data_IF_790838455827
#
_entry.id   IF_790838455827
#
_cell.length_a   1.000
_cell.length_b   1.000
_cell.length_c   1.000
_cell.angle_alpha   90.00
_cell.angle_beta   90.00
_cell.angle_gamma   90.00
#
_symmetry.space_group_name_H-M   'P 1'
#
loop_
_entity.id
_entity.type
_entity.pdbx_description
1 polymer ?
#
# COMPACT_ATOMS: atom_id res chain seq x y z
N UNK A 1 -4.29 11.09 -29.30
CA UNK A 1 -5.35 10.51 -29.32
C UNK A 1 -4.77 9.49 -28.57
N UNK A 2 -6.05 8.83 -27.71
CA UNK A 2 -5.19 7.36 -27.33
C UNK A 2 -5.63 6.51 -27.82
N UNK A 3 -4.84 5.63 -27.93
CA UNK A 3 -4.77 4.68 -28.83
C UNK A 3 -6.26 3.16 -28.21
N UNK A 4 -6.86 3.50 -28.56
CA UNK A 4 -7.93 2.45 -28.17
C UNK A 4 -7.97 1.11 -28.45
N UNK A 5 -6.82 0.82 -29.10
CA UNK A 5 -6.24 -0.51 -29.35
C UNK A 5 -6.11 -1.35 -28.08
N UNK A 6 -5.27 -0.61 -27.00
CA UNK A 6 -4.47 -0.77 -26.36
C UNK A 6 -5.09 -1.26 -25.16
N UNK A 7 -6.34 -0.73 -25.28
CA UNK A 7 -7.26 -0.67 -23.78
C UNK A 7 -8.16 -2.39 -23.78
N UNK A 8 -8.07 -2.89 -24.73
CA UNK A 8 -8.54 -4.32 -25.03
C UNK A 8 -7.67 -5.40 -24.17
N UNK A 9 -7.16 -5.42 -24.09
CA UNK A 9 -5.78 -6.32 -22.77
C UNK A 9 -5.70 -5.91 -21.78
N UNK A 10 -6.78 -6.04 -20.61
CA UNK A 10 -6.54 -5.33 -19.20
C UNK A 10 -5.20 -5.67 -18.44
N UNK A 11 -3.95 -5.22 -17.93
CA UNK A 11 -3.37 -4.44 -17.41
C UNK A 11 -3.91 -5.72 -15.86
N UNK A 12 -3.43 -6.65 -15.44
CA UNK A 12 -3.30 -7.57 -14.24
C UNK A 12 -2.13 -7.91 -13.26
N UNK A 13 -2.33 -7.99 -12.41
CA UNK A 13 -1.28 -8.25 -11.83
C UNK A 13 -1.38 -9.79 -11.55
N UNK A 14 -2.70 -10.37 -12.10
CA UNK A 14 -2.67 -12.19 -12.22
C UNK A 14 -2.15 -12.56 -12.83
N UNK A 15 -1.85 -11.87 -14.45
CA UNK A 15 -1.37 -12.41 -15.21
C UNK A 15 0.18 -12.35 -15.63
N UNK A 16 0.38 -11.16 -14.29
CA UNK A 16 2.16 -10.77 -14.75
C UNK A 16 2.78 -12.03 -13.72
N UNK A 17 4.21 -11.67 -13.83
CA UNK A 17 5.51 -12.39 -13.89
C UNK A 17 5.84 -12.09 -12.95
N UNK A 18 5.03 -11.99 -11.58
CA UNK A 18 5.13 -11.63 -10.43
C UNK A 18 5.30 -13.02 -9.87
N UNK A 19 6.61 -13.72 -10.04
CA UNK A 19 6.87 -14.70 -9.10
C UNK A 19 6.80 -14.17 -7.35
N UNK A 20 5.55 -14.34 -7.27
CA UNK A 20 5.47 -14.01 -5.73
C UNK A 20 6.49 -15.63 -4.49
N UNK A 21 7.49 -14.76 -4.67
CA UNK A 21 8.92 -15.87 -3.56
C UNK A 21 7.81 -16.10 -2.11
N UNK A 22 7.84 -16.98 -1.81
CA UNK A 22 7.35 -16.73 -0.03
C UNK A 22 8.72 -16.58 0.57
N UNK A 23 9.20 -15.15 0.75
CA UNK A 23 10.03 -15.06 1.75
C UNK A 23 9.84 -15.09 2.82
N UNK A 24 11.12 -15.26 3.44
CA UNK A 24 10.85 -15.09 5.26
C UNK A 24 10.65 -13.95 5.46
N UNK A 25 9.57 -13.82 7.04
CA UNK A 25 9.25 -12.73 7.36
C UNK A 25 10.73 -11.90 7.79
N UNK A 26 10.39 -10.52 6.95
CA UNK A 26 11.61 -9.60 7.19
C UNK A 26 12.17 -9.25 8.43
N UNK A 27 11.44 -9.20 9.06
CA UNK A 27 11.89 -9.00 10.65
C UNK A 27 12.35 -9.51 11.19
N UNK A 28 12.59 -11.18 10.92
CA UNK A 28 13.46 -12.00 11.33
C UNK A 28 15.06 -11.78 11.26
N UNK A 29 15.55 -11.84 12.27
CA UNK A 29 17.28 -11.37 12.99
C UNK A 29 16.99 -9.82 11.91
N UNK A 30 16.08 -9.02 11.96
CA UNK A 30 16.40 -7.63 11.47
C UNK A 30 17.62 -6.98 12.27
N UNK A 31 18.81 -6.59 11.89
CA UNK A 31 19.85 -5.54 12.38
C UNK A 31 19.63 -4.53 11.65
N UNK A 32 20.12 -2.79 12.62
CA UNK A 32 20.25 -2.15 12.37
C UNK A 32 20.79 -2.02 10.57
N UNK A 33 22.07 -2.72 10.29
CA UNK A 33 22.77 -2.43 8.84
C UNK A 33 21.71 -3.43 7.80
N UNK A 34 20.73 -4.32 7.71
CA UNK A 34 19.94 -4.76 7.41
C UNK A 34 18.40 -3.67 7.18
N UNK A 35 18.44 -3.10 7.74
CA UNK A 35 17.45 -2.05 8.01
C UNK A 35 17.60 -0.79 7.21
N UNK A 36 18.98 -0.82 7.63
CA UNK A 36 19.43 0.54 6.77
C UNK A 36 19.64 0.02 4.75
N UNK A 37 19.88 -1.07 4.23
CA UNK A 37 20.45 -1.52 3.14
C UNK A 37 19.01 -1.39 2.87
N UNK A 38 17.69 -2.17 3.53
CA UNK A 38 16.70 -2.32 3.36
C UNK A 38 15.84 -0.48 2.78
N UNK A 39 16.26 0.32 3.45
CA UNK A 39 15.78 1.44 3.24
C UNK A 39 16.27 2.17 2.20
N UNK A 40 17.81 1.95 2.07
CA UNK A 40 19.00 2.56 0.94
C UNK A 40 18.24 1.61 -0.39
N UNK A 41 17.79 0.61 -0.29
CA UNK A 41 17.02 -0.04 -1.97
C UNK A 41 15.72 0.56 -2.44
N UNK A 42 15.49 0.80 -1.48
CA UNK A 42 13.69 1.80 -1.42
C UNK A 42 14.10 3.37 -2.43
N UNK A 43 14.88 3.59 -1.54
CA UNK A 43 15.51 4.64 -2.24
C UNK A 43 16.21 4.99 -3.45
N UNK A 44 16.35 3.09 -4.03
CA UNK A 44 17.09 3.61 -5.56
C UNK A 44 15.64 3.10 -6.55
N UNK A 45 14.39 2.65 -5.66
CA UNK A 45 13.08 2.63 -6.54
C UNK A 45 12.66 1.23 -5.93
N UNK A 46 13.91 0.18 -5.70
CA UNK A 46 13.23 -1.12 -5.43
C UNK A 46 12.46 -1.26 -3.96
N UNK A 47 10.96 -0.77 -4.10
CA UNK A 47 10.55 -0.89 -3.05
C UNK A 47 9.85 -2.38 -2.03
N UNK A 48 10.31 -3.28 -2.92
CA UNK A 48 10.04 -4.79 -2.12
C UNK A 48 10.30 -4.90 -0.84
N UNK A 49 11.22 -5.27 0.24
CA UNK A 49 11.58 -5.50 0.58
C UNK A 49 11.38 -4.02 1.99
N UNK A 50 11.12 -2.95 1.57
CA UNK A 50 10.65 -1.90 2.50
C UNK A 50 9.11 -2.45 2.85
N UNK A 51 8.29 -2.83 1.62
CA UNK A 51 7.07 -3.08 2.04
C UNK A 51 6.62 -4.23 2.82
N UNK A 52 7.06 -5.25 2.50
CA UNK A 52 7.43 -6.75 3.40
C UNK A 52 7.79 -6.60 4.97
N UNK A 53 8.66 -5.43 4.53
CA UNK A 53 8.73 -5.57 6.41
C UNK A 53 7.42 -4.60 6.70
N UNK A 54 7.13 -3.79 6.30
CA UNK A 54 6.26 -2.67 6.68
C UNK A 54 4.89 -3.43 6.90
N UNK A 55 4.43 -4.81 6.32
CA UNK A 55 3.41 -5.09 6.37
C UNK A 55 3.95 -6.46 7.63
N UNK A 56 5.07 -6.84 7.96
CA UNK A 56 5.25 -7.50 9.11
C UNK A 56 5.29 -6.45 10.02
N UNK A 57 5.67 -5.55 10.07
CA UNK A 57 5.72 -4.55 11.59
C UNK A 57 4.17 -4.40 11.73
N UNK A 58 3.39 -4.31 11.14
CA UNK A 58 1.65 -4.43 11.16
C UNK A 58 1.57 -5.04 11.78
N UNK A 59 1.76 -6.63 11.08
CA UNK A 59 1.18 -7.88 11.43
C UNK A 59 1.74 -8.45 13.25
N UNK A 60 2.79 -7.66 13.13
CA UNK A 60 3.88 -8.47 14.75
C UNK A 60 3.57 -7.27 15.71
N UNK A 61 3.08 -5.82 15.53
CA UNK A 61 3.00 -5.13 16.82
C UNK A 61 1.60 -4.59 16.70
N UNK A 62 0.86 -5.43 17.65
CA UNK A 62 -0.68 -5.24 18.33
C UNK A 62 -0.65 -3.41 18.52
N UNK A 63 0.28 -2.95 18.70
CA UNK A 63 0.59 -1.17 19.05
C UNK A 63 -0.48 -0.70 17.62
N UNK A 64 0.92 -1.03 16.98
CA UNK A 64 1.08 -0.31 15.81
C UNK A 64 -0.49 -0.63 14.74
N UNK A 65 -0.96 -1.86 15.03
CA UNK A 65 -1.90 -2.29 14.20
C UNK A 65 -2.94 -1.39 14.87
N UNK A 66 -3.58 -1.35 16.18
CA UNK A 66 -4.67 -0.75 17.07
C UNK A 66 -4.53 0.63 16.15
N UNK A 67 -3.47 1.30 16.48
CA UNK A 67 -3.35 2.86 15.87
C UNK A 67 -3.92 2.89 14.37
N UNK A 68 -3.66 1.82 13.86
CA UNK A 68 -3.83 2.06 12.03
C UNK A 68 -5.12 2.11 11.86
N UNK A 69 -5.51 0.81 12.43
CA UNK A 69 -6.66 0.49 12.48
C UNK A 69 -8.16 2.00 12.90
N UNK A 70 -8.10 1.93 13.52
CA UNK A 70 -8.65 3.35 14.53
C UNK A 70 -8.66 4.63 13.45
N UNK A 71 -7.08 4.82 12.59
CA UNK A 71 -7.06 6.17 11.94
C UNK A 71 -8.01 5.51 10.19
N UNK A 72 -7.87 4.38 9.77
CA UNK A 72 -8.69 3.79 9.04
C UNK A 72 -10.15 3.78 9.27
N UNK A 73 -10.81 3.42 9.87
CA UNK A 73 -11.83 3.13 10.61
C UNK A 73 -12.64 4.69 10.75
N UNK A 74 -12.01 5.71 11.38
CA UNK A 74 -12.17 7.00 10.85
C UNK A 74 -12.60 7.53 9.71
N UNK A 75 -12.01 7.06 8.91
CA UNK A 75 -12.48 7.51 7.78
C UNK A 75 -13.87 6.70 6.77
N UNK A 76 -14.32 5.83 7.32
CA UNK A 76 -15.27 4.92 7.40
C UNK A 76 -16.88 5.60 7.81
N UNK A 77 -16.81 7.42 7.76
CA UNK A 77 -18.05 7.73 7.85
C UNK A 77 -18.67 7.62 6.47
N UNK A 78 -20.39 8.52 6.70
CA UNK A 78 -21.30 8.63 6.29
C UNK A 78 -20.26 9.83 5.46
N UNK A 79 -20.53 9.66 3.79
CA UNK A 79 -20.10 10.35 2.88
C UNK A 79 -21.11 11.14 1.93
N UNK A 80 -20.86 12.28 1.04
CA UNK A 80 -21.61 12.73 0.21
C UNK A 80 -21.22 13.12 -0.89
N UNK A 81 -21.59 13.18 -1.97
CA UNK A 81 -21.19 13.77 -3.12
C UNK A 81 -22.26 15.11 -3.63
N UNK A 82 -21.75 16.35 -3.35
CA UNK A 82 -22.96 17.41 -3.34
C UNK A 82 -22.39 18.38 -4.51
N UNK A 83 -22.85 19.03 -5.25
CA UNK A 83 -22.91 19.72 -6.33
C UNK A 83 -22.65 21.16 -5.80
N UNK A 84 -21.71 22.35 -6.15
CA UNK A 84 -21.12 23.53 -6.40
C UNK A 84 -22.65 24.01 -5.88
N UNK A 85 -22.36 24.89 -4.73
CA UNK A 85 -23.61 25.66 -4.62
C UNK A 85 -24.03 26.72 -5.79
N UNK A 86 -22.98 27.11 -6.42
CA UNK A 86 -24.03 27.75 -7.74
C UNK A 86 -24.26 26.88 -9.31
N UNK A 87 -24.32 25.77 -8.68
CA UNK A 87 -24.47 24.30 -9.38
C UNK A 87 -25.29 25.00 -10.97
N UNK A 88 -25.34 24.65 -12.05
CA UNK A 88 -26.58 24.45 -12.94
C UNK A 88 -27.14 23.39 -12.72
N UNK A 89 -28.44 23.09 -12.78
CA UNK A 89 -29.63 22.24 -13.28
C UNK A 89 -28.68 20.60 -13.86
N UNK A 90 -27.81 21.20 -14.94
CA UNK A 90 -27.50 19.86 -15.92
C UNK A 90 -25.48 19.21 -14.48
N UNK A 91 -25.50 20.22 -13.96
CA UNK A 91 -24.17 19.86 -12.41
C UNK A 91 -24.83 18.85 -11.59
N UNK A 92 -26.19 19.47 -10.88
CA UNK A 92 -26.69 18.96 -10.06
C UNK A 92 -27.20 17.48 -10.53
N UNK A 93 -27.68 17.41 -11.73
CA UNK A 93 -28.26 16.11 -11.93
C UNK A 93 -26.72 15.19 -12.22
N UNK A 94 -25.90 15.49 -13.14
CA UNK A 94 -24.97 14.55 -13.06
C UNK A 94 -23.96 14.20 -11.66
N UNK A 95 -24.10 15.09 -10.61
CA UNK A 95 -23.59 14.99 -9.25
C UNK A 95 -24.38 13.66 -8.60
N UNK A 96 -26.04 14.00 -8.85
CA UNK A 96 -26.74 12.64 -8.66
C UNK A 96 -26.73 11.84 -9.28
N UNK A 97 -26.47 11.14 -10.47
CA UNK A 97 -26.29 10.26 -11.38
C UNK A 97 -24.68 9.61 -10.90
N UNK A 98 -23.62 10.58 -10.40
CA UNK A 98 -22.45 10.13 -10.14
C UNK A 98 -22.67 9.89 -8.27
N UNK A 99 -23.13 10.15 -7.66
CA UNK A 99 -23.86 9.85 -6.40
C UNK A 99 -24.10 8.28 -6.30
N UNK A 100 -25.26 8.01 -7.49
CA UNK A 100 -25.86 6.59 -7.01
C UNK A 100 -24.74 5.65 -7.95
N UNK A 101 -24.01 6.23 -9.12
CA UNK A 101 -23.14 5.39 -9.70
C UNK A 101 -21.81 4.64 -8.57
N UNK A 102 -21.91 5.73 -7.78
CA UNK A 102 -20.24 5.03 -6.83
C UNK A 102 -20.95 4.38 -5.51
N UNK A 103 -21.97 4.58 -5.61
CA UNK A 103 -23.04 3.85 -3.98
C UNK A 103 -23.08 2.29 -4.45
N UNK A 104 -23.29 2.49 -6.00
CA UNK A 104 -23.38 1.07 -6.78
C UNK A 104 -21.73 -0.41 -6.61
N UNK A 105 -20.91 0.81 -6.37
CA UNK A 105 -19.82 -0.16 -6.48
C UNK A 105 -19.70 -0.71 -5.13
N UNK A 106 -19.60 -2.12 -5.33
CA UNK A 106 -19.85 -3.36 -4.20
C UNK A 106 -18.55 -2.99 -3.07
N UNK A 107 -18.77 -3.40 -1.85
CA UNK A 107 -18.24 -3.01 -0.99
C UNK A 107 -16.99 -2.13 -1.10
N UNK A 108 -17.68 -0.69 -1.28
CA UNK A 108 -17.09 0.30 -1.04
C UNK A 108 -16.53 1.19 -0.14
N UNK A 109 -17.03 0.39 1.01
CA UNK A 109 -15.63 1.02 2.22
C UNK A 109 -15.05 0.44 2.71
N UNK A 110 -14.97 -1.14 1.91
CA UNK A 110 -13.99 -1.57 2.32
C UNK A 110 -13.02 -1.05 1.09
N UNK A 111 -13.59 -0.96 0.05
CA UNK A 111 -12.41 0.22 -0.83
C UNK A 111 -11.95 1.46 -0.04
N UNK A 112 -12.60 2.35 0.68
CA UNK A 112 -11.95 3.41 1.50
C UNK A 112 -11.24 2.48 2.31
N UNK A 113 -10.96 1.63 3.06
CA UNK A 113 -10.39 1.13 4.13
C UNK A 113 -9.66 0.58 3.26
N UNK A 114 -8.99 -0.13 2.49
CA UNK A 114 -8.09 -0.61 1.66
C UNK A 114 -7.07 0.40 1.02
N UNK A 115 -8.13 1.34 0.29
CA UNK A 115 -7.16 2.91 -0.03
C UNK A 115 -6.42 3.63 1.33
N UNK A 116 -6.81 3.56 2.62
CA UNK A 116 -6.40 4.15 3.84
C UNK A 116 -4.64 3.62 4.08
N UNK A 117 -4.45 2.13 3.55
CA UNK A 117 -3.33 1.77 3.69
C UNK A 117 -2.52 2.70 3.44
N UNK A 118 -2.76 3.49 2.52
CA UNK A 118 -1.76 4.28 1.96
C UNK A 118 -1.43 5.56 3.35
N UNK A 119 -1.87 5.37 4.73
CA UNK A 119 -1.53 6.67 6.01
C UNK A 119 -0.56 5.99 6.18
N UNK A 120 0.13 4.36 6.33
CA UNK A 120 1.11 3.18 7.16
C UNK A 120 2.53 3.58 5.92
N UNK A 121 1.73 3.07 4.88
CA UNK A 121 2.64 2.97 3.52
C UNK A 121 2.91 3.57 2.63
N UNK A 122 1.96 4.76 2.30
CA UNK A 122 2.40 6.41 2.19
C UNK A 122 1.28 6.16 0.09
N UNK A 123 1.61 5.03 0.31
CA UNK A 123 0.77 4.78 -0.92
C UNK A 123 -0.54 3.71 -1.36
N UNK A 124 -1.24 3.98 -1.53
CA UNK A 124 -2.09 2.12 -1.91
C UNK A 124 -2.53 2.27 -3.31
N UNK A 125 -2.71 1.15 -3.94
CA UNK A 125 -2.95 1.00 -5.21
C UNK A 125 -4.16 -0.25 -5.59
N UNK A 126 -5.55 0.07 -6.17
CA UNK A 126 -6.12 -0.24 -5.92
C UNK A 126 -6.80 -0.55 -7.67
N UNK A 127 -6.83 -2.14 -8.54
CA UNK A 127 -6.42 -2.47 -9.41
C UNK A 127 -7.98 -2.87 -10.00
N UNK A 128 -8.26 -2.28 -10.75
CA UNK A 128 -9.63 -2.06 -11.61
C UNK A 128 -10.65 -2.93 -12.42
N UNK A 129 -11.30 -3.45 -12.07
CA UNK A 129 -12.15 -5.05 -12.98
C UNK A 129 -13.04 -3.87 -13.10
N UNK A 130 -13.27 -3.75 -14.88
CA UNK A 130 -14.44 -3.20 -15.56
C UNK A 130 -14.96 -4.17 -15.82
N UNK A 131 -16.87 -3.74 -15.74
CA UNK A 131 -17.56 -4.47 -16.59
C UNK A 131 -18.87 -3.24 -17.37
N UNK A 132 -19.48 -3.42 -18.29
CA UNK A 132 -20.50 -3.02 -19.20
C UNK A 132 -22.24 -3.30 -18.54
N UNK A 133 -22.43 -2.16 -17.93
CA UNK A 133 -23.80 -2.49 -17.59
C UNK A 133 -24.80 -1.29 -18.61
N UNK A 134 -25.68 -1.32 -18.96
CA UNK A 134 -26.49 -1.01 -19.68
C UNK A 134 -26.10 0.42 -20.55
N UNK A 135 -25.03 -0.33 -20.67
CA UNK A 135 -24.32 0.71 -21.87
C UNK A 135 -22.92 1.55 -21.11
N UNK A 136 -23.41 2.18 -19.72
CA UNK A 136 -21.92 2.48 -19.13
C UNK A 136 -20.94 1.80 -19.00
N UNK A 137 -19.87 1.50 -18.56
CA UNK A 137 -18.51 1.09 -18.03
C UNK A 137 -18.62 1.81 -16.35
N UNK A 138 -19.11 0.22 -15.38
CA UNK A 138 -18.58 1.07 -14.37
C UNK A 138 -17.76 -0.07 -13.69
N UNK A 139 -17.08 0.07 -12.42
CA UNK A 139 -16.10 -0.58 -11.65
C UNK A 139 -16.71 -2.17 -11.26
N UNK A 140 -16.34 -2.86 -11.18
CA UNK A 140 -17.02 -4.54 -10.98
C UNK A 140 -15.87 -4.33 -9.72
N UNK A 141 -15.15 -4.18 -9.46
CA UNK A 141 -14.28 -4.76 -8.27
C UNK A 141 -13.24 -3.47 -8.14
N UNK A 142 -12.92 -2.84 -7.18
CA UNK A 142 -11.36 -2.54 -6.67
C UNK A 142 -10.76 -3.44 -5.73
N UNK A 143 -9.54 -3.76 -6.23
CA UNK A 143 -9.00 -4.63 -5.20
C UNK A 143 -7.47 -4.62 -5.00
N UNK A 144 -7.10 -4.05 -3.66
CA UNK A 144 -6.06 -3.88 -2.88
C UNK A 144 -4.69 -4.62 -3.77
N UNK A 145 -3.73 -3.83 -3.94
CA UNK A 145 -2.71 -4.90 -4.09
C UNK A 145 -0.93 -4.73 -3.24
N UNK A 146 -0.80 -5.62 -2.84
CA UNK A 146 0.75 -5.06 -1.93
C UNK A 146 1.73 -4.08 -2.37
N UNK A 147 2.00 -3.50 -1.51
CA UNK A 147 3.08 -2.01 -2.13
C UNK A 147 4.20 -2.62 -2.97
N UNK A 148 4.08 -4.23 -2.28
CA UNK A 148 5.85 -4.47 -2.68
C UNK A 148 5.66 -5.04 -4.01
N UNK A 149 4.22 -4.56 -5.09
CA UNK A 149 4.51 -5.25 -6.14
C UNK A 149 4.43 -4.30 -7.00
N UNK A 150 5.03 -3.10 -6.60
CA UNK A 150 5.42 -1.75 -7.06
C UNK A 150 6.66 -1.49 -7.00
N UNK A 151 7.16 -0.62 -7.90
CA UNK A 151 8.07 0.25 -8.01
C UNK A 151 8.35 1.46 -8.32
N UNK A 152 10.02 2.37 -8.02
CA UNK A 152 9.42 3.59 -8.70
C UNK A 152 10.35 3.63 -9.97
N UNK A 153 9.72 3.96 -10.73
CA UNK A 153 10.87 4.84 -11.79
C UNK A 153 12.10 5.52 -11.41
N UNK A 154 13.64 4.73 -11.54
CA UNK A 154 14.75 5.83 -11.21
C UNK A 154 15.20 6.98 -11.39
N UNK A 155 14.21 7.29 -12.42
CA UNK A 155 14.32 8.98 -12.94
C UNK A 155 13.20 9.89 -12.66
N UNK A 156 12.18 8.96 -12.47
CA UNK A 156 11.03 10.37 -12.11
C UNK A 156 10.61 9.36 -10.88
N UNK A 157 11.37 9.70 -9.33
CA UNK A 157 11.02 8.87 -8.55
C UNK A 157 9.39 8.89 -7.67
N UNK A 158 8.62 9.70 -8.50
CA UNK A 158 6.79 10.25 -7.96
C UNK A 158 5.99 9.33 -9.02
N UNK A 159 6.79 8.45 -9.78
CA UNK A 159 6.06 7.85 -10.91
C UNK A 159 6.31 6.22 -10.16
N UNK A 160 5.18 5.41 -9.66
CA UNK A 160 4.80 4.39 -9.63
C UNK A 160 4.58 3.45 -10.97
N UNK A 161 5.47 2.20 -10.96
CA UNK A 161 4.95 1.31 -12.22
C UNK A 161 4.53 0.00 -11.26
N UNK A 162 4.64 -0.89 -12.12
CA UNK A 162 3.83 -2.39 -11.93
C UNK A 162 5.32 -2.71 -11.99
N UNK A 163 5.47 -3.58 -11.42
CA UNK A 163 6.66 -4.38 -10.76
C UNK A 163 7.17 -5.71 -12.23
N UNK A 164 7.97 -5.15 -13.41
CA UNK A 164 7.79 -6.62 -14.04
C UNK A 164 9.93 -6.66 -14.32
N UNK A 165 9.59 -7.37 -14.70
CA UNK A 165 11.38 -8.60 -14.80
C UNK A 165 11.60 -7.77 -16.92
N UNK A 166 11.05 -7.49 -17.06
CA UNK A 166 10.61 -6.83 -18.78
C UNK A 166 10.93 -5.04 -18.45
N UNK A 167 12.02 -4.36 -19.54
CA UNK A 167 12.16 -3.09 -19.66
C UNK A 167 11.04 -2.90 -20.26
N UNK A 168 10.67 -1.63 -20.45
CA UNK A 168 10.78 -0.91 -21.73
C UNK A 168 11.27 -0.43 -22.65
N UNK A 169 10.84 0.22 -23.68
CA UNK A 169 11.84 0.72 -25.09
C UNK A 169 12.77 1.34 -24.63
N UNK A 170 12.90 1.99 -23.55
CA UNK A 170 13.73 3.31 -23.06
C UNK A 170 14.49 2.42 -21.73
N UNK A 171 14.40 0.92 -21.74
CA UNK A 171 15.50 0.51 -20.46
C UNK A 171 15.11 0.19 -18.89
N UNK A 172 13.75 0.90 -19.48
CA UNK A 172 12.98 0.89 -17.61
C UNK A 172 12.47 0.05 -17.81
N UNK A 173 13.34 -0.61 -16.07
CA UNK A 173 12.31 -1.82 -15.60
C UNK A 173 10.82 -1.23 -15.33
N UNK A 174 10.08 -2.06 -15.34
CA UNK A 174 8.38 -2.53 -14.85
C UNK A 174 7.15 -1.33 -15.95
N UNK A 175 6.62 -2.11 -15.61
CA UNK A 175 5.63 -1.31 -16.84
C UNK A 175 4.52 0.06 -16.22
N UNK A 176 4.14 0.85 -16.87
CA UNK A 176 3.73 1.94 -15.97
C UNK A 176 2.10 2.13 -16.17
N UNK A 177 1.58 2.23 -15.00
CA UNK A 177 0.49 2.36 -14.70
C UNK A 177 -0.86 2.35 -16.01
N UNK A 178 -1.66 1.82 -16.53
CA UNK A 178 -2.56 2.12 -17.45
C UNK A 178 -3.62 2.97 -17.09
N UNK A 179 -4.01 4.10 -17.45
CA UNK A 179 -4.71 4.60 -17.14
C UNK A 179 -6.11 3.80 -17.42
N UNK A 180 -7.36 4.05 -15.82
CA UNK A 180 -8.35 3.56 -15.83
C UNK A 180 -7.93 2.07 -15.05
N UNK A 181 -7.15 1.65 -15.62
CA UNK A 181 -6.60 0.09 -14.60
C UNK A 181 -6.58 0.21 -13.49
N UNK A 182 -5.85 1.05 -12.74
CA UNK A 182 -5.89 1.53 -11.12
C UNK A 182 -6.39 3.07 -11.02
N UNK A 183 -6.39 2.76 -9.58
CA UNK A 183 -6.83 3.70 -8.39
C UNK A 183 -5.81 4.27 -7.40
N UNK A 184 -4.83 4.64 -7.88
CA UNK A 184 -4.03 5.12 -7.34
C UNK A 184 -3.79 6.16 -5.88
N UNK A 185 -3.87 5.82 -4.40
CA UNK A 185 -3.87 7.11 -3.28
C UNK A 185 -2.79 7.27 -3.29
N UNK A 186 -2.14 8.54 -3.05
CA UNK A 186 -0.73 8.68 -2.55
C UNK A 186 -1.23 9.76 -0.73
N UNK A 187 -1.33 9.21 -0.10
CA UNK A 187 -0.67 9.87 1.39
C UNK A 187 0.88 9.90 1.76
N UNK A 188 1.23 11.09 1.97
CA UNK A 188 1.95 11.82 2.45
C UNK A 188 2.00 12.02 3.51
N UNK A 189 2.94 11.22 5.10
CA UNK A 189 3.05 11.52 5.89
C UNK A 189 4.39 12.66 6.00
N UNK A 190 5.36 12.96 5.87
CA UNK A 190 5.68 14.37 5.27
C UNK A 190 6.53 14.38 3.79
N UNK A 191 6.44 15.72 3.50
CA UNK A 191 7.09 15.99 2.61
C UNK A 191 8.38 15.03 2.11
N UNK A 192 8.76 15.22 0.52
CA UNK A 192 9.16 14.69 0.12
C UNK A 192 9.29 13.78 -1.18
N UNK A 193 10.00 12.46 -1.42
CA UNK A 193 10.25 11.48 -2.47
C UNK A 193 9.29 10.31 -1.92
N UNK A 194 8.33 10.00 -3.06
CA UNK A 194 7.53 8.94 -2.31
C UNK A 194 7.81 7.78 -1.36
N UNK A 195 9.06 6.80 -1.88
CA UNK A 195 9.34 6.29 -1.01
C UNK A 195 10.23 6.22 0.43
N UNK A 196 10.00 7.59 0.72
CA UNK A 196 10.09 7.69 2.51
C UNK A 196 9.25 8.83 2.46
N UNK A 197 7.84 9.17 2.08
CA UNK A 197 6.39 9.51 2.69
C UNK A 197 6.13 9.10 3.75
N UNK A 198 6.05 7.54 3.63
CA UNK A 198 5.60 6.30 4.51
C UNK A 198 6.01 6.82 5.69
N UNK A 199 4.95 6.72 7.13
CA UNK A 199 4.74 6.51 8.04
C UNK A 199 5.45 5.32 8.83
N UNK A 200 5.27 4.41 8.50
CA UNK A 200 5.96 3.34 8.45
C UNK A 200 7.56 3.50 8.64
N UNK A 201 7.86 4.25 7.40
CA UNK A 201 9.23 4.30 8.07
C UNK A 201 10.07 5.10 9.14
N UNK A 202 9.09 6.04 9.54
CA UNK A 202 9.23 6.79 10.79
C UNK A 202 9.52 5.92 12.04
N UNK A 203 8.55 5.20 11.71
CA UNK A 203 8.38 3.76 13.10
C UNK A 203 9.28 2.44 13.20
N UNK A 204 9.85 2.27 11.90
CA UNK A 204 10.64 1.05 12.04
C UNK A 204 11.81 1.32 12.89
N UNK A 205 12.68 2.19 13.38
CA UNK A 205 13.77 2.33 14.00
C UNK A 205 13.31 1.92 15.74
N UNK A 206 11.62 2.87 16.12
CA UNK A 206 11.51 2.78 17.06
C UNK A 206 11.10 0.87 17.22
N UNK A 207 10.49 0.12 16.23
CA UNK A 207 10.17 -0.54 15.81
C UNK A 207 10.94 -1.83 16.20
N UNK A 208 12.63 -1.26 15.60
CA UNK A 208 13.67 -2.13 15.59
C UNK A 208 14.25 -2.62 17.44
N UNK A 209 14.26 -1.75 18.21
CA UNK A 209 14.87 -0.80 19.46
C UNK A 209 13.97 -1.75 20.14
N UNK A 210 12.61 -1.48 20.03
CA UNK A 210 11.75 -2.15 20.77
C UNK A 210 11.97 -3.47 20.84
N UNK A 211 12.09 -4.32 19.75
CA UNK A 211 12.51 -5.70 19.64
C UNK A 211 13.53 -6.34 20.22
N UNK A 212 14.43 -5.50 20.36
CA UNK A 212 15.68 -5.72 20.49
C UNK A 212 15.23 -6.21 21.99
N UNK A 213 15.15 -4.38 22.95
CA UNK A 213 14.81 -4.83 24.20
C UNK A 213 13.82 -5.41 24.87
N UNK A 214 12.58 -6.54 24.52
CA UNK A 214 12.07 -7.32 24.53
C UNK A 214 12.50 -8.82 24.37
N UNK A 215 13.48 -9.01 23.51
CA UNK A 215 14.48 -9.86 23.24
C UNK A 215 15.13 -10.24 25.04
N UNK A 216 16.33 -8.97 24.92
CA UNK A 216 16.80 -8.71 26.01
C UNK A 216 16.42 -9.33 27.15
N UNK A 217 14.75 -8.79 27.82
CA UNK A 217 14.29 -8.92 28.81
C UNK A 217 13.78 -10.65 28.50
N UNK A 218 13.51 -10.71 27.53
CA UNK A 218 12.86 -12.43 27.52
C UNK A 218 14.36 -13.11 27.98
N UNK A 219 15.50 -12.98 27.47
CA UNK A 219 17.01 -13.76 27.93
C UNK A 219 17.11 -13.60 29.26
N UNK A 220 17.24 -11.56 29.57
CA UNK A 220 17.41 -11.49 31.35
C UNK A 220 16.44 -12.63 31.87
N UNK A 221 15.31 -12.75 31.82
CA UNK A 221 13.79 -13.42 32.75
C UNK A 221 14.54 -15.30 32.44
N UNK A 222 14.64 -16.12 31.22
CA UNK A 222 15.04 -17.03 31.00
C UNK A 222 16.55 -17.15 32.29
N UNK A 223 17.60 -16.32 32.07
CA UNK A 223 18.33 -17.06 33.24
C UNK A 223 18.51 -16.59 33.93
N UNK A 224 17.79 -15.47 34.94
CA UNK A 224 17.54 -14.99 36.32
C UNK A 224 16.23 -15.57 37.06
N UNK A 225 15.13 -16.23 36.05
CA UNK A 225 13.99 -16.76 36.41
C UNK A 225 13.63 -17.94 37.24
N UNK A 226 14.87 -18.25 37.10
CA UNK A 226 15.17 -19.61 37.98
C UNK A 226 15.16 -19.31 38.73
N UNK A 227 14.86 -20.04 39.89
CA UNK A 227 15.18 -19.97 41.59
C UNK A 227 16.40 -20.92 41.59
N UNK A 228 17.52 -19.95 42.15
CA UNK A 228 18.68 -20.85 42.21
C UNK A 228 18.17 -21.57 43.62
N UNK A 229 18.63 -22.94 43.03
CA UNK A 229 18.22 -23.92 44.40
C UNK A 229 19.90 -24.14 44.84
N UNK A 230 19.83 -23.76 46.41
CA UNK A 230 20.74 -23.87 47.21
C UNK A 230 21.23 -25.52 48.04
N UNK A 231 21.72 -25.85 47.11
CA UNK A 231 21.86 -27.57 47.64
C UNK A 231 22.25 -27.18 49.03
N UNK A 232 21.48 -27.64 50.29
CA UNK A 232 22.47 -28.08 51.44
C UNK A 232 23.56 -29.64 51.61
#
# INVERSE_FOLDING_TARGET
PIDMASVNTPQTSQLGHLQRELQSHPTRGLTPSKLAAILDAAEQGDLTAQFDLFEDMEEKDGHIASEMGKRRRALLLDWEITAPDNASALEKRNTEQLGELVQSIPDFEDVIFDATDAIGKGFACLETEWHRVEGFWLPKTLTHRPQSWFQLHRGYRQELRLRSNTADADGIQGEALRPFGWVTHIHKAKSGYLERAALFRVLVWPYLFKNYSVGDLAEFLEIYGIPVRLGK
#
